data_IF_764311551208
#
_entry.id   IF_764311551208
#
_cell.length_a   1.000
_cell.length_b   1.000
_cell.length_c   1.000
_cell.angle_alpha   90.00
_cell.angle_beta   90.00
_cell.angle_gamma   90.00
#
_symmetry.space_group_name_H-M   'P 1'
#
loop_
_entity.id
_entity.type
_entity.pdbx_description
1 polymer ?
#
# COMPACT_ATOMS: atom_id res chain seq x y z
N UNK A 1 3.31 7.79 -24.66
CA UNK A 1 2.01 7.60 -23.75
C UNK A 1 1.56 9.07 -23.39
N UNK A 2 0.20 9.27 -23.50
CA UNK A 2 -0.11 11.20 -22.69
C UNK A 2 0.63 11.36 -21.20
N UNK A 3 0.78 12.40 -21.01
CA UNK A 3 1.30 12.83 -19.47
C UNK A 3 0.40 12.13 -18.41
N UNK A 4 1.14 10.92 -17.31
CA UNK A 4 -0.21 10.73 -16.28
C UNK A 4 -1.28 9.89 -16.68
N UNK A 5 -1.02 8.78 -18.19
CA UNK A 5 -2.07 7.85 -18.28
C UNK A 5 -1.08 6.65 -18.11
N UNK A 6 -2.28 5.91 -18.24
CA UNK A 6 -1.21 3.63 -18.07
C UNK A 6 -2.46 3.82 -18.87
N UNK A 7 -2.21 3.42 -20.48
CA UNK A 7 -3.87 2.65 -21.06
C UNK A 7 -4.87 4.24 -20.83
N UNK A 8 -5.84 4.00 -20.43
CA UNK A 8 -7.08 4.78 -20.72
C UNK A 8 -7.08 5.14 -19.14
N UNK A 9 -6.82 4.88 -18.13
CA UNK A 9 -6.41 5.24 -16.61
C UNK A 9 -5.33 6.25 -16.67
N UNK A 10 -5.92 6.70 -15.62
CA UNK A 10 -5.07 8.06 -14.43
C UNK A 10 -5.79 9.19 -14.94
N UNK A 11 -4.63 9.83 -15.29
CA UNK A 11 -5.05 11.81 -15.68
C UNK A 11 -5.17 12.48 -14.28
N UNK A 12 -5.88 13.50 -14.77
CA UNK A 12 -5.73 14.62 -13.24
C UNK A 12 -7.52 15.16 -13.48
N UNK A 13 -8.36 14.29 -12.79
CA UNK A 13 -10.01 14.75 -12.64
C UNK A 13 -9.87 15.67 -11.41
N UNK A 14 -9.34 16.50 -10.70
CA UNK A 14 -9.76 17.21 -9.73
C UNK A 14 -10.47 18.59 -9.62
N UNK A 15 -10.65 19.59 -9.10
CA UNK A 15 -10.87 20.99 -8.81
C UNK A 15 -9.49 21.47 -9.68
N UNK A 16 -10.57 22.84 -10.47
CA UNK A 16 -9.11 23.57 -10.79
C UNK A 16 -8.34 24.71 -9.34
N UNK A 17 -8.84 24.60 -8.36
CA UNK A 17 -8.67 25.15 -6.99
C UNK A 17 -7.06 24.14 -6.63
N UNK A 18 -6.90 22.84 -7.23
CA UNK A 18 -6.11 21.82 -7.25
C UNK A 18 -4.61 21.89 -8.23
N UNK A 19 -5.20 22.49 -9.33
CA UNK A 19 -4.44 22.27 -10.24
C UNK A 19 -3.12 22.49 -10.23
N UNK A 20 -3.29 23.97 -9.72
CA UNK A 20 -1.94 24.62 -9.45
C UNK A 20 -0.72 24.20 -8.84
N UNK A 21 -1.79 23.18 -7.69
CA UNK A 21 -0.65 21.99 -6.43
C UNK A 21 -0.25 20.91 -7.22
N UNK A 22 -0.78 20.32 -8.36
CA UNK A 22 -0.25 19.38 -8.44
C UNK A 22 0.50 19.29 -10.19
N UNK A 23 0.41 20.48 -10.11
CA UNK A 23 1.19 21.14 -11.02
C UNK A 23 2.35 21.50 -10.60
N UNK A 24 2.45 22.27 -10.08
CA UNK A 24 4.02 22.53 -8.85
C UNK A 24 4.49 20.97 -8.60
N UNK A 25 3.79 20.19 -7.75
CA UNK A 25 4.23 19.17 -7.47
C UNK A 25 4.94 18.18 -9.08
N UNK A 26 4.57 18.08 -9.85
CA UNK A 26 4.88 17.89 -10.59
C UNK A 26 5.60 18.08 -11.61
N UNK A 27 6.44 19.76 -11.78
CA UNK A 27 7.46 20.01 -11.83
C UNK A 27 8.82 19.93 -11.01
N UNK A 28 8.29 19.80 -9.79
CA UNK A 28 9.24 19.78 -8.34
C UNK A 28 9.85 18.21 -8.60
N UNK A 29 8.78 17.37 -8.61
CA UNK A 29 8.78 15.50 -8.88
C UNK A 29 9.81 14.91 -10.20
N UNK A 30 9.90 16.06 -11.43
CA UNK A 30 10.29 16.06 -12.68
C UNK A 30 11.79 16.49 -12.45
N UNK A 31 12.16 17.46 -11.66
CA UNK A 31 13.02 18.02 -11.26
C UNK A 31 14.41 17.41 -10.44
N UNK A 32 13.71 16.77 -9.50
CA UNK A 32 14.34 16.48 -8.32
C UNK A 32 14.46 14.54 -8.40
N UNK A 33 13.57 13.71 -9.30
CA UNK A 33 14.13 12.39 -9.32
C UNK A 33 14.92 12.01 -10.09
N UNK A 34 15.79 12.57 -10.92
CA UNK A 34 16.99 12.71 -11.56
C UNK A 34 18.13 13.47 -10.82
N UNK A 35 17.89 14.39 -9.61
CA UNK A 35 19.02 14.91 -8.89
C UNK A 35 19.68 13.98 -8.10
N UNK A 36 20.77 14.02 -8.49
CA UNK A 36 22.23 13.51 -7.49
C UNK A 36 22.17 13.86 -6.01
N UNK A 37 21.59 14.60 -5.58
CA UNK A 37 21.77 15.46 -4.30
C UNK A 37 20.58 14.49 -3.37
N UNK A 38 19.10 14.73 -4.26
CA UNK A 38 18.11 14.05 -3.77
C UNK A 38 17.76 13.12 -3.38
N UNK A 39 18.63 12.18 -4.59
CA UNK A 39 19.22 10.89 -4.25
C UNK A 39 20.04 10.30 -3.63
N UNK A 40 20.62 11.13 -3.43
CA UNK A 40 21.42 10.76 -2.27
C UNK A 40 21.27 10.60 -1.03
N UNK A 41 20.53 11.62 -0.35
CA UNK A 41 20.16 11.95 0.63
C UNK A 41 18.90 11.14 1.34
N UNK A 42 17.73 10.94 -0.48
CA UNK A 42 16.94 10.27 0.26
C UNK A 42 17.29 8.78 0.07
N UNK A 43 18.77 7.88 -0.21
CA UNK A 43 19.34 6.64 -0.27
C UNK A 43 19.76 6.53 1.65
N UNK A 44 20.50 7.60 2.04
CA UNK A 44 20.96 7.93 3.26
C UNK A 44 19.79 7.33 3.96
N UNK A 45 18.67 8.16 4.25
CA UNK A 45 17.25 8.13 4.87
C UNK A 45 16.84 6.62 4.68
N UNK A 46 17.01 6.11 3.72
CA UNK A 46 16.32 4.62 3.20
C UNK A 46 17.07 3.41 3.73
N UNK A 47 18.28 3.84 3.89
CA UNK A 47 19.31 2.74 4.36
C UNK A 47 19.85 2.92 5.76
N UNK A 48 20.40 4.28 6.59
CA UNK A 48 20.30 4.41 7.81
C UNK A 48 19.22 4.60 8.55
N UNK A 49 18.29 5.43 8.30
CA UNK A 49 16.98 5.43 8.81
C UNK A 49 15.60 4.84 8.51
N UNK A 50 15.65 3.92 7.62
CA UNK A 50 14.36 3.23 7.47
C UNK A 50 14.79 1.46 7.44
N UNK A 51 15.99 1.21 7.76
CA UNK A 51 16.83 0.18 7.72
C UNK A 51 16.74 -0.91 6.40
N UNK A 52 16.98 -0.17 4.81
CA UNK A 52 17.11 -0.87 4.13
C UNK A 52 18.38 -1.42 3.74
N UNK A 53 18.82 -2.27 2.81
CA UNK A 53 17.89 -2.99 1.79
C UNK A 53 16.65 -4.28 2.65
N UNK A 54 15.43 -4.29 2.85
CA UNK A 54 14.79 -4.84 3.38
C UNK A 54 15.02 -6.67 3.05
N UNK A 55 15.11 -7.06 4.13
CA UNK A 55 15.68 -8.96 4.03
C UNK A 55 14.41 -9.58 2.98
N UNK A 56 15.24 -10.56 2.11
CA UNK A 56 14.77 -11.65 1.70
C UNK A 56 14.98 -12.81 1.82
N UNK A 57 13.47 -13.09 2.82
CA UNK A 57 13.91 -14.51 3.62
C UNK A 57 12.98 -15.97 3.12
N UNK A 58 14.42 -16.84 3.17
CA UNK A 58 13.64 -18.00 2.55
C UNK A 58 12.93 -18.97 3.45
N UNK A 59 11.81 -18.68 3.64
CA UNK A 59 10.56 -19.72 4.43
C UNK A 59 10.55 -20.98 4.37
N UNK A 60 11.34 -21.74 4.88
CA UNK A 60 11.67 -22.95 4.81
C UNK A 60 11.14 -23.96 5.20
N UNK A 61 10.46 -23.38 6.23
CA UNK A 61 9.28 -24.63 7.07
C UNK A 61 7.89 -24.25 6.45
N UNK A 62 7.44 -23.04 5.90
CA UNK A 62 6.67 -22.99 4.59
C UNK A 62 6.33 -23.94 3.74
N UNK A 63 8.05 -23.47 2.95
CA UNK A 63 8.32 -24.28 1.72
C UNK A 63 8.38 -25.88 1.85
N UNK A 64 8.41 -26.27 3.17
CA UNK A 64 8.69 -28.03 3.61
C UNK A 64 6.94 -28.18 3.43
N UNK A 65 6.30 -27.57 4.02
CA UNK A 65 5.12 -28.09 4.88
C UNK A 65 4.59 -27.97 3.14
N UNK A 66 4.38 -26.85 2.33
CA UNK A 66 3.08 -26.86 1.46
C UNK A 66 4.04 -27.44 0.11
N UNK A 67 5.07 -28.47 0.11
CA UNK A 67 6.03 -29.20 -0.97
C UNK A 67 6.28 -28.70 -2.20
N UNK A 68 6.00 -27.66 -2.63
CA UNK A 68 5.75 -27.03 -4.25
C UNK A 68 6.83 -26.07 -4.29
N UNK A 69 6.72 -25.08 -4.77
CA UNK A 69 7.45 -23.85 -4.91
C UNK A 69 8.33 -23.55 -3.76
N UNK A 70 9.84 -23.17 -3.94
CA UNK A 70 10.20 -22.48 -2.89
C UNK A 70 9.51 -20.70 -2.50
N UNK A 71 9.68 -20.84 -1.27
CA UNK A 71 8.81 -19.59 -1.12
C UNK A 71 10.00 -18.76 -0.32
N UNK A 72 9.77 -17.58 -0.55
CA UNK A 72 10.43 -16.28 0.24
C UNK A 72 9.41 -15.41 0.28
N UNK A 73 10.00 -14.53 1.84
CA UNK A 73 9.11 -13.41 1.39
C UNK A 73 10.09 -12.28 2.16
N UNK A 74 9.65 -11.44 0.90
CA UNK A 74 10.28 -9.71 1.25
C UNK A 74 9.82 -9.35 2.17
N UNK A 75 10.69 -9.01 3.66
CA UNK A 75 10.39 -8.31 4.71
C UNK A 75 10.39 -6.71 4.80
N UNK A 76 9.23 -6.19 4.32
CA UNK A 76 8.95 -4.79 4.57
C UNK A 76 8.28 -4.33 5.88
N UNK A 77 7.80 -5.52 6.64
CA UNK A 77 7.49 -5.78 8.12
C UNK A 77 8.89 -5.37 9.33
N UNK A 78 10.23 -5.17 8.35
CA UNK A 78 11.25 -5.20 8.82
C UNK A 78 11.80 -3.52 9.20
N UNK A 79 10.86 -2.80 8.62
CA UNK A 79 11.41 -1.51 7.81
C UNK A 79 10.60 -0.41 9.40
N UNK A 80 11.64 0.25 9.79
CA UNK A 80 11.81 1.36 10.13
C UNK A 80 9.68 1.79 10.32
N UNK A 81 8.71 1.89 11.17
CA UNK A 81 8.09 2.13 11.65
C UNK A 81 6.62 0.34 11.19
N UNK A 82 7.86 -0.53 10.94
CA UNK A 82 6.70 -1.25 10.51
C UNK A 82 6.14 -2.09 9.44
N UNK A 83 6.63 -1.27 8.15
CA UNK A 83 5.93 -1.79 6.75
C UNK A 83 6.57 -0.92 5.72
N UNK A 84 6.14 -0.74 4.85
CA UNK A 84 7.00 -0.27 3.49
C UNK A 84 6.03 1.11 3.53
N UNK A 85 5.06 1.22 4.14
CA UNK A 85 4.81 2.85 3.98
C UNK A 85 5.97 4.31 4.11
N UNK A 86 6.75 3.77 4.53
CA UNK A 86 7.93 4.12 4.81
C UNK A 86 8.99 4.70 3.82
N UNK A 87 8.64 3.94 3.10
CA UNK A 87 9.47 3.95 1.42
C UNK A 87 9.48 5.38 0.87
N UNK A 88 7.53 5.53 0.25
CA UNK A 88 7.15 6.48 -0.13
C UNK A 88 7.04 7.76 0.69
N UNK A 89 6.58 7.60 2.17
CA UNK A 89 6.76 8.66 2.62
C UNK A 89 7.63 9.38 3.00
N UNK A 90 9.12 8.70 3.20
CA UNK A 90 10.56 10.09 3.34
C UNK A 90 10.95 10.59 1.85
N UNK A 91 10.76 9.66 0.13
CA UNK A 91 10.76 10.40 -0.62
C UNK A 91 9.68 11.78 -0.67
N UNK A 92 8.29 11.57 -0.59
CA UNK A 92 7.55 12.51 -0.32
C UNK A 92 7.61 13.54 0.33
N UNK A 93 8.21 13.09 1.36
CA UNK A 93 8.33 14.88 2.76
C UNK A 93 9.43 15.16 2.49
N UNK A 94 10.88 14.48 1.58
CA UNK A 94 11.91 15.19 1.48
C UNK A 94 11.80 15.96 0.14
N UNK A 95 10.70 15.56 -0.98
CA UNK A 95 9.96 16.42 -1.82
C UNK A 95 9.36 17.83 -1.63
N UNK A 96 8.60 17.41 -0.25
CA UNK A 96 8.09 18.67 0.56
C UNK A 96 9.12 19.50 1.15
N UNK A 97 9.86 19.24 1.29
CA UNK A 97 11.15 20.12 2.18
C UNK A 97 11.91 20.59 1.22
N UNK A 98 12.29 19.90 0.08
CA UNK A 98 13.00 20.82 -1.59
C UNK A 98 11.43 21.87 -1.78
N UNK A 99 10.48 21.62 -1.76
CA UNK A 99 9.61 22.69 -2.30
C UNK A 99 9.15 23.50 -1.43
N UNK A 100 9.90 23.78 -0.31
CA UNK A 100 9.76 24.83 0.76
C UNK A 100 8.66 24.55 1.46
N UNK A 101 7.54 23.64 1.63
CA UNK A 101 6.70 23.37 1.96
C UNK A 101 6.77 22.84 3.66
N UNK A 102 5.73 23.84 4.60
CA UNK A 102 5.99 23.95 6.02
C UNK A 102 4.89 22.89 6.75
N UNK A 103 4.07 22.33 6.10
CA UNK A 103 3.34 21.49 6.79
C UNK A 103 2.90 20.41 5.30
N UNK A 104 2.63 19.10 6.22
CA UNK A 104 2.23 18.20 5.46
C UNK A 104 0.87 17.48 5.90
N UNK A 105 0.09 16.76 4.79
CA UNK A 105 -1.47 16.26 5.46
C UNK A 105 -1.37 14.71 5.43
N UNK A 106 -2.23 14.17 5.59
CA UNK A 106 -2.24 12.37 5.15
C UNK A 106 -3.53 11.92 5.54
N UNK A 107 -4.22 10.90 4.48
CA UNK A 107 -4.89 10.11 4.66
C UNK A 107 -4.03 9.01 5.97
N UNK A 108 -5.38 8.56 6.94
CA UNK A 108 -4.62 7.00 6.78
C UNK A 108 -6.24 5.97 7.36
N UNK A 109 -6.36 4.94 6.62
CA UNK A 109 -7.40 3.52 7.34
C UNK A 109 -6.23 3.23 8.88
N UNK A 110 -5.79 2.11 8.33
CA UNK A 110 -5.18 1.25 9.34
C UNK A 110 -4.15 2.03 10.33
N UNK A 111 -3.72 3.18 10.04
CA UNK A 111 -2.55 4.14 10.85
C UNK A 111 -1.39 3.93 10.29
N UNK A 112 -0.81 3.06 9.37
CA UNK A 112 0.34 3.04 9.22
C UNK A 112 1.03 3.75 8.60
N UNK A 113 -0.01 4.20 7.10
CA UNK A 113 0.80 5.73 6.83
C UNK A 113 0.71 6.84 7.49
N UNK A 114 -0.11 7.26 7.95
CA UNK A 114 -0.49 8.29 9.32
C UNK A 114 1.01 8.17 10.06
N UNK A 115 1.25 7.24 10.79
CA UNK A 115 2.47 6.87 11.54
C UNK A 115 4.13 7.34 10.58
N UNK A 116 4.10 6.33 9.58
CA UNK A 116 4.68 7.16 8.45
C UNK A 116 5.18 8.24 8.34
N UNK A 117 4.13 8.81 8.07
CA UNK A 117 4.06 10.51 7.72
C UNK A 117 4.58 11.43 8.95
N UNK A 118 3.58 10.97 10.10
CA UNK A 118 4.25 11.96 11.13
C UNK A 118 5.75 11.30 12.00
N UNK A 119 5.88 9.97 11.34
CA UNK A 119 7.56 9.92 11.39
C UNK A 119 8.72 10.75 10.90
N UNK A 120 8.37 10.74 9.74
CA UNK A 120 9.44 11.91 8.72
C UNK A 120 8.99 13.21 9.02
N UNK A 121 7.42 13.66 8.92
CA UNK A 121 7.77 15.54 9.37
C UNK A 121 7.91 15.28 10.66
N UNK A 122 8.49 14.70 11.94
CA UNK A 122 9.19 14.84 12.96
C UNK A 122 10.41 15.24 12.51
N UNK A 123 10.93 13.78 12.00
CA UNK A 123 12.18 13.74 11.47
C UNK A 123 12.89 15.10 10.95
N UNK A 124 11.97 16.07 9.76
CA UNK A 124 12.44 16.72 9.11
C UNK A 124 11.47 18.14 9.02
N UNK A 125 11.45 18.22 10.90
CA UNK A 125 11.12 19.45 10.98
C UNK A 125 9.63 20.09 10.60
N UNK A 126 8.68 19.52 9.84
CA UNK A 126 7.63 19.64 9.53
C UNK A 126 6.03 19.58 10.36
N UNK A 127 4.85 20.85 9.83
CA UNK A 127 3.69 20.14 11.10
C UNK A 127 3.21 18.94 9.83
N UNK A 128 2.44 18.64 11.05
CA UNK A 128 1.83 17.12 10.65
C UNK A 128 0.47 16.73 10.91
N UNK A 129 -0.78 17.06 10.17
CA UNK A 129 -1.93 16.60 10.30
C UNK A 129 -2.25 15.75 9.77
N UNK A 130 -3.00 14.40 10.33
CA UNK A 130 -3.17 13.22 9.78
C UNK A 130 -5.09 13.04 10.12
N UNK A 131 -5.98 12.89 9.11
CA UNK A 131 -7.06 12.82 8.89
C UNK A 131 -7.43 10.64 8.83
N UNK A 132 -8.46 10.53 9.35
CA UNK A 132 -8.76 9.51 9.86
C UNK A 132 -10.37 9.49 9.89
N UNK A 133 -10.85 7.95 9.25
CA UNK A 133 -12.42 7.85 9.53
C UNK A 133 -12.78 7.41 11.14
N UNK A 134 -13.75 7.66 11.74
CA UNK A 134 -13.75 7.78 13.15
C UNK A 134 -13.99 6.43 13.41
N UNK A 135 -14.60 5.56 12.42
CA UNK A 135 -14.66 3.64 12.56
C UNK A 135 -12.62 3.46 12.86
N UNK A 136 -12.08 3.62 11.94
CA UNK A 136 -10.54 3.60 11.91
C UNK A 136 -9.73 3.89 12.80
N UNK A 137 -10.16 5.07 13.78
CA UNK A 137 -9.64 5.79 14.81
C UNK A 137 -10.21 4.71 16.25
N UNK A 138 -11.06 3.90 16.05
CA UNK A 138 -11.89 3.71 17.13
C UNK A 138 -10.70 1.80 17.00
N UNK A 139 -10.70 1.03 15.98
CA UNK A 139 -10.26 0.11 15.59
C UNK A 139 -8.33 0.00 15.48
N UNK A 140 -7.76 1.38 15.42
CA UNK A 140 -6.28 1.55 15.47
C UNK A 140 -5.85 2.53 16.42
N UNK A 141 -6.54 2.50 17.45
CA UNK A 141 -6.09 3.69 18.39
C UNK A 141 -5.12 3.55 18.83
N UNK A 142 -3.92 2.67 19.33
CA UNK A 142 -2.45 2.58 19.55
C UNK A 142 -1.84 3.13 18.09
N UNK A 143 -2.17 3.28 16.72
CA UNK A 143 -1.99 4.31 15.84
C UNK A 143 -2.12 5.92 15.99
N UNK A 144 -3.41 5.33 16.66
CA UNK A 144 -3.40 7.44 17.20
C UNK A 144 -2.54 7.92 17.85
N UNK A 145 -2.21 6.77 18.94
CA UNK A 145 -1.46 7.57 19.97
C UNK A 145 -0.15 7.27 19.52
N UNK A 146 0.82 6.65 18.66
CA UNK A 146 1.81 6.92 18.00
C UNK A 146 1.84 8.13 17.07
N UNK A 147 0.98 8.38 16.46
CA UNK A 147 0.82 10.03 15.62
C UNK A 147 1.06 11.04 16.17
N UNK A 148 0.01 10.83 17.59
CA UNK A 148 -0.07 12.23 18.62
C UNK A 148 1.31 12.23 19.53
N UNK A 149 1.61 11.21 19.77
CA UNK A 149 3.64 11.41 20.25
C UNK A 149 4.27 11.94 19.69
N UNK A 150 3.97 11.46 18.23
CA UNK A 150 5.36 11.89 16.92
C UNK A 150 5.04 13.36 16.73
N UNK A 151 3.83 14.14 17.18
CA UNK A 151 3.57 15.53 17.06
C UNK A 151 2.65 16.25 16.02
N UNK A 152 2.12 14.83 15.85
CA UNK A 152 1.13 15.14 14.05
C UNK A 152 -0.11 15.37 15.20
N UNK A 153 -1.31 16.03 14.66
CA UNK A 153 -2.39 16.13 15.02
C UNK A 153 -3.56 15.50 14.42
N UNK A 154 -3.85 14.52 14.82
CA UNK A 154 -5.01 13.47 14.45
C UNK A 154 -6.41 13.78 14.61
N UNK A 155 -7.39 14.01 12.90
CA UNK A 155 -8.68 14.10 13.01
C UNK A 155 -9.12 13.36 12.89
N UNK A 156 -10.19 13.29 13.45
CA UNK A 156 -11.11 12.04 13.40
C UNK A 156 -12.33 12.11 12.46
N UNK A 157 -12.77 11.88 10.91
CA UNK A 157 -13.61 12.23 9.81
C UNK A 157 -14.49 11.16 10.51
N UNK A 158 -15.93 12.15 10.74
CA UNK A 158 -17.23 11.75 10.77
C UNK A 158 -18.34 11.35 9.64
N UNK A 159 -17.85 11.95 8.60
CA UNK A 159 -18.58 12.03 7.30
C UNK A 159 -18.82 10.64 6.76
N UNK A 160 -19.85 10.14 5.74
CA UNK A 160 -19.72 9.16 5.05
C UNK A 160 -19.56 7.82 5.67
N UNK A 161 -18.73 6.84 5.69
CA UNK A 161 -19.00 5.83 6.25
C UNK A 161 -18.22 5.48 7.48
N UNK A 162 -16.71 7.32 7.70
CA UNK A 162 -16.02 7.01 9.14
C UNK A 162 -14.88 6.11 8.57
N UNK A 163 -14.43 5.34 7.25
CA UNK A 163 -12.88 4.72 7.20
C UNK A 163 -12.41 5.63 6.20
N UNK A 164 -11.26 5.25 5.74
CA UNK A 164 -10.39 5.22 4.80
C UNK A 164 -11.19 6.26 3.57
N UNK A 165 -11.47 5.55 2.51
CA UNK A 165 -12.43 6.85 1.64
C UNK A 165 -12.63 7.82 2.24
N UNK A 166 -12.93 8.39 3.66
CA UNK A 166 -13.95 9.61 3.83
C UNK A 166 -12.38 10.40 4.32
N UNK A 167 -12.03 9.82 4.68
CA UNK A 167 -10.25 10.22 5.27
C UNK A 167 -9.31 10.59 3.81
N UNK A 168 -9.44 10.38 2.81
CA UNK A 168 -9.16 11.17 1.27
C UNK A 168 -9.74 12.31 1.04
N UNK A 169 -11.23 12.10 0.74
CA UNK A 169 -11.97 12.96 0.41
C UNK A 169 -12.11 14.27 1.38
N UNK A 170 -11.79 14.18 3.28
CA UNK A 170 -11.53 15.10 3.38
C UNK A 170 -10.11 15.72 3.51
N UNK A 171 -9.09 15.14 3.27
CA UNK A 171 -7.52 15.59 3.43
C UNK A 171 -7.39 16.09 2.34
N UNK A 172 -8.35 15.85 0.99
CA UNK A 172 -7.90 16.58 -0.47
C UNK A 172 -8.79 18.18 -0.31
N UNK A 173 -9.54 18.00 0.42
CA UNK A 173 -10.80 18.97 0.71
C UNK A 173 -9.50 20.25 1.86
N UNK A 174 -9.09 19.58 2.42
CA UNK A 174 -8.24 20.56 3.28
C UNK A 174 -7.06 20.50 2.86
N UNK A 175 -6.62 20.17 1.75
CA UNK A 175 -5.19 20.68 0.81
C UNK A 175 -5.88 21.91 0.33
N UNK A 176 -7.06 21.80 0.00
CA UNK A 176 -7.36 23.50 -1.39
C UNK A 176 -7.21 24.50 -0.29
N UNK A 177 -7.30 24.40 1.23
CA UNK A 177 -7.45 25.53 2.10
C UNK A 177 -6.05 26.24 2.10
N UNK A 178 -5.05 25.57 2.18
CA UNK A 178 -3.81 25.59 2.35
C UNK A 178 -2.55 25.03 1.29
N UNK A 179 -2.41 24.94 0.08
CA UNK A 179 -2.16 24.63 -1.00
C UNK A 179 -0.42 25.27 -0.85
N UNK A 180 -0.59 26.71 -0.50
CA UNK A 180 0.93 27.31 -0.87
C UNK A 180 1.97 26.64 -0.03
N UNK A 181 1.91 26.43 1.32
CA UNK A 181 2.76 25.92 2.49
C UNK A 181 2.81 25.02 2.51
N UNK A 182 1.11 23.70 2.14
CA UNK A 182 0.87 22.33 2.57
C UNK A 182 1.32 21.45 1.49
N UNK A 183 2.08 20.28 1.41
CA UNK A 183 2.14 19.05 0.90
C UNK A 183 1.01 18.05 1.04
N UNK A 184 0.08 17.61 0.23
CA UNK A 184 -0.59 16.15 0.49
C UNK A 184 0.43 14.82 0.59
N UNK A 185 1.02 14.08 1.37
CA UNK A 185 1.73 13.11 1.45
C UNK A 185 0.59 11.43 1.11
N UNK A 186 0.18 11.33 -0.39
CA UNK A 186 -0.92 10.59 -0.44
C UNK A 186 0.20 9.35 -0.29
N UNK A 187 -1.11 8.25 0.36
CA UNK A 187 -0.31 7.16 0.72
C UNK A 187 -0.59 5.87 0.27
N UNK A 188 -1.03 6.18 -1.09
CA UNK A 188 -0.81 4.88 -2.10
C UNK A 188 -0.70 5.18 -3.70
N UNK A 189 -0.83 4.59 -4.20
CA UNK A 189 -0.53 4.82 -5.42
C UNK A 189 -1.77 5.07 -6.92
N UNK A 190 -2.40 5.73 -5.96
CA UNK A 190 -3.80 6.19 -6.26
C UNK A 190 -3.77 8.22 -6.80
N UNK A 191 -4.89 8.65 -7.06
CA UNK A 191 -4.96 10.05 -7.39
C UNK A 191 -4.70 10.39 -7.94
N UNK A 192 -4.53 12.09 -8.44
CA UNK A 192 -4.66 12.41 -9.57
C UNK A 192 -3.19 12.39 -10.26
N UNK A 193 -3.10 12.41 -11.30
CA UNK A 193 -1.11 12.89 -11.62
C UNK A 193 -0.56 13.98 -11.11
N UNK A 194 0.50 13.97 -10.64
CA UNK A 194 1.60 12.34 -10.06
C UNK A 194 1.59 11.63 -9.67
N UNK A 195 0.62 11.39 -8.71
CA UNK A 195 0.76 10.77 -7.43
C UNK A 195 1.19 9.28 -7.45
N UNK A 196 0.51 8.73 -8.80
CA UNK A 196 0.21 7.39 -9.06
C UNK A 196 2.20 6.95 -9.05
N UNK A 197 2.61 8.06 -10.06
CA UNK A 197 3.97 7.89 -10.72
C UNK A 197 4.74 7.89 -9.37
N UNK A 198 4.60 9.05 -8.57
CA UNK A 198 5.75 9.43 -7.85
C UNK A 198 5.40 7.86 -6.41
N UNK A 199 4.38 7.52 -6.20
CA UNK A 199 4.03 6.67 -5.38
C UNK A 199 4.62 5.11 -5.59
N UNK A 200 4.91 4.86 -7.12
CA UNK A 200 5.11 4.21 -7.64
C UNK A 200 6.62 3.89 -7.78
N UNK A 201 7.35 4.82 -7.85
CA UNK A 201 8.70 4.96 -8.04
C UNK A 201 9.52 4.97 -6.64
N UNK A 202 9.08 5.20 -5.91
CA UNK A 202 9.49 5.45 -4.35
C UNK A 202 9.35 3.94 -3.50
N UNK A 203 8.45 3.04 -4.03
CA UNK A 203 7.81 1.90 -3.46
C UNK A 203 8.80 0.69 -4.24
N UNK A 204 9.32 1.15 -5.73
CA UNK A 204 9.51 0.73 -6.63
C UNK A 204 11.23 0.01 -6.06
N UNK A 205 11.74 0.98 -4.79
CA UNK A 205 13.31 0.00 -4.52
C UNK A 205 12.76 -1.46 -3.74
N UNK A 206 11.37 -1.76 -3.26
CA UNK A 206 10.95 -3.20 -3.38
C UNK A 206 11.67 -4.09 -4.35
N UNK A 207 11.07 -4.28 -5.74
CA UNK A 207 11.25 -4.66 -6.79
C UNK A 207 12.47 -4.72 -7.30
N UNK A 208 13.54 -3.65 -7.17
CA UNK A 208 14.68 -3.21 -7.31
C UNK A 208 15.40 -4.45 -6.50
N UNK A 209 15.62 -4.60 -5.09
CA UNK A 209 15.81 -5.08 -3.96
C UNK A 209 15.66 -6.34 -4.57
N UNK A 210 14.53 -7.05 -4.57
CA UNK A 210 13.98 -8.83 -4.53
C UNK A 210 14.87 -9.20 -6.11
N UNK A 211 14.66 -7.99 -7.02
CA UNK A 211 15.54 -8.79 -8.04
C UNK A 211 17.19 -9.22 -7.96
N UNK A 212 17.44 -8.10 -7.14
CA UNK A 212 19.12 -8.25 -6.84
C UNK A 212 19.50 -9.09 -6.07
N UNK A 213 18.60 -9.59 -4.82
CA UNK A 213 18.75 -10.38 -3.85
C UNK A 213 18.17 -11.61 -4.23
N UNK A 214 17.33 -12.02 -4.86
CA UNK A 214 17.04 -13.82 -5.74
C UNK A 214 18.36 -13.89 -6.46
N UNK A 215 18.65 -13.08 -7.77
CA UNK A 215 19.79 -13.21 -8.45
C UNK A 215 20.77 -13.53 -7.51
N UNK A 216 21.25 -13.06 -6.62
CA UNK A 216 22.38 -13.43 -5.52
C UNK A 216 22.49 -14.94 -4.57
N UNK A 217 20.87 -14.84 -4.45
CA UNK A 217 20.52 -16.38 -3.92
C UNK A 217 20.08 -17.66 -4.59
N UNK A 218 19.49 -17.23 -5.38
CA UNK A 218 19.21 -18.21 -6.81
C UNK A 218 19.87 -18.41 -8.21
N UNK A 219 20.58 -17.48 -8.48
CA UNK A 219 20.70 -16.91 -9.51
C UNK A 219 19.92 -16.86 -10.75
N UNK A 220 18.29 -16.50 -10.39
CA UNK A 220 17.21 -16.66 -11.10
C UNK A 220 16.32 -15.19 -10.81
N UNK A 221 15.35 -14.93 -11.88
CA UNK A 221 14.06 -14.23 -11.67
C UNK A 221 13.08 -15.49 -10.54
N UNK A 222 11.91 -14.80 -9.78
CA UNK A 222 11.08 -15.46 -9.26
C UNK A 222 10.36 -16.01 -10.55
N UNK A 223 9.33 -17.13 -10.15
CA UNK A 223 8.18 -17.51 -11.16
C UNK A 223 7.12 -16.50 -10.94
N UNK A 224 6.80 -16.29 -9.48
CA UNK A 224 5.70 -15.68 -9.49
C UNK A 224 5.90 -14.39 -8.44
N UNK A 225 5.37 -13.05 -8.35
CA UNK A 225 5.21 -12.26 -6.81
C UNK A 225 4.33 -11.85 -6.57
N UNK A 226 3.51 -12.37 -5.50
CA UNK A 226 2.40 -12.10 -5.23
C UNK A 226 2.48 -10.87 -3.93
N UNK A 227 1.47 -9.83 -3.72
CA UNK A 227 1.16 -8.80 -2.98
C UNK A 227 -0.21 -8.86 -2.56
N UNK A 228 -0.79 -8.15 -0.97
CA UNK A 228 -1.54 -7.54 -1.15
C UNK A 228 -2.29 -6.35 -2.29
N UNK A 229 -3.41 -6.08 -2.33
CA UNK A 229 -3.96 -4.73 -3.02
C UNK A 229 -5.20 -4.35 -2.71
N UNK A 230 -5.20 -3.37 -1.60
CA UNK A 230 -6.22 -2.00 -1.89
C UNK A 230 -5.80 -0.97 -2.93
N UNK A 231 -5.26 -0.04 -2.19
CA UNK A 231 -4.84 1.48 -3.49
C UNK A 231 -3.84 0.63 -4.17
N UNK A 232 -3.00 -0.33 -3.47
CA UNK A 232 -1.65 -1.11 -4.53
C UNK A 232 -0.47 -0.18 -4.17
N UNK A 233 0.00 0.30 -3.63
CA UNK A 233 1.22 0.60 -3.19
C UNK A 233 2.10 -0.42 -3.33
N UNK A 234 1.90 -0.99 -2.52
CA UNK A 234 3.08 -2.12 -1.91
C UNK A 234 3.10 -3.35 -3.36
N UNK A 235 2.25 -3.61 -3.75
CA UNK A 235 2.26 -4.61 -5.13
C UNK A 235 2.86 -3.70 -5.87
N UNK A 236 2.41 -2.69 -6.09
CA UNK A 236 3.12 -1.62 -7.48
C UNK A 236 4.94 -1.87 -6.96
N UNK A 237 4.77 -1.46 -6.25
CA UNK A 237 6.41 -1.48 -5.70
C UNK A 237 6.99 -2.98 -5.71
N UNK A 238 6.52 -4.06 -5.51
CA UNK A 238 7.08 -5.63 -5.82
C UNK A 238 6.78 -6.00 -6.69
N UNK A 239 5.60 -5.05 -7.93
CA UNK A 239 6.13 -5.76 -9.40
C UNK A 239 6.66 -5.33 -10.52
N UNK A 240 6.60 -3.87 -10.16
CA UNK A 240 7.47 -2.66 -11.25
C UNK A 240 8.63 -3.46 -11.91
N UNK A 241 9.58 -3.77 -11.46
CA UNK A 241 10.88 -4.13 -12.00
C UNK A 241 10.92 -5.61 -12.97
N UNK A 242 9.75 -5.93 -12.55
CA UNK A 242 9.05 -7.46 -13.21
C UNK A 242 8.28 -7.16 -14.04
N UNK A 243 7.45 -6.08 -14.71
CA UNK A 243 6.55 -5.81 -15.47
C UNK A 243 6.76 -6.01 -16.53
N UNK A 244 8.33 -5.74 -17.35
CA UNK A 244 9.12 -6.09 -18.47
C UNK A 244 8.89 -7.80 -18.85
N UNK A 245 9.10 -8.12 -17.60
CA UNK A 245 9.94 -9.93 -17.78
C UNK A 245 8.35 -10.76 -17.62
N UNK A 246 7.66 -10.99 -19.27
CA UNK A 246 6.69 -11.85 -19.03
C UNK A 246 6.49 -13.13 -18.38
N UNK A 247 7.82 -13.97 -18.33
CA UNK A 247 7.81 -15.07 -17.51
C UNK A 247 7.55 -15.20 -16.02
N UNK A 248 7.59 -13.58 -15.76
CA UNK A 248 7.34 -13.38 -14.12
C UNK A 248 5.96 -13.42 -13.70
N UNK A 249 5.40 -13.57 -13.45
CA UNK A 249 3.92 -13.81 -12.75
C UNK A 249 3.63 -12.53 -11.76
N UNK A 250 2.95 -11.78 -12.08
CA UNK A 250 2.66 -10.65 -11.07
C UNK A 250 0.98 -11.14 -10.81
N UNK A 251 0.87 -11.40 -8.72
CA UNK A 251 -0.48 -11.86 -8.81
C UNK A 251 -0.63 -10.40 -7.40
N UNK A 252 -1.99 -9.46 -7.58
CA UNK A 252 -2.27 -8.87 -6.66
C UNK A 252 -3.35 -9.62 -6.05
N UNK A 253 -3.50 -9.47 -4.72
CA UNK A 253 -4.79 -10.25 -3.80
C UNK A 253 -5.36 -9.27 -3.18
N UNK A 254 -6.42 -8.98 -3.63
CA UNK A 254 -7.22 -8.35 -3.35
C UNK A 254 -8.46 -8.87 -1.79
N UNK A 255 -8.99 -8.22 -1.27
CA UNK A 255 -9.44 -8.31 0.20
C UNK A 255 -11.05 -8.71 -0.69
N UNK A 256 -11.27 -9.69 -0.50
CA UNK A 256 -12.66 -10.19 -0.71
C UNK A 256 -13.81 -10.01 0.13
N UNK A 257 -13.29 -9.67 1.92
CA UNK A 257 -14.28 -9.62 2.87
C UNK A 257 -14.64 -10.74 2.93
N UNK A 258 -16.25 -10.47 2.91
CA UNK A 258 -17.04 -11.66 3.35
C UNK A 258 -17.51 -12.33 2.03
N UNK A 259 -16.63 -12.34 0.93
CA UNK A 259 -17.21 -12.86 -0.33
C UNK A 259 -17.15 -12.08 -1.38
N UNK A 260 -16.57 -12.20 -2.62
CA UNK A 260 -16.95 -11.19 -3.61
C UNK A 260 -17.90 -11.19 -4.31
N UNK A 261 -18.91 -12.09 -4.45
CA UNK A 261 -20.33 -11.86 -4.40
C UNK A 261 -21.42 -11.58 -3.44
N UNK A 262 -20.63 -11.15 -2.21
CA UNK A 262 -21.44 -10.18 -1.32
C UNK A 262 -21.48 -8.84 -1.60
N UNK A 263 -21.96 -7.73 -1.02
CA UNK A 263 -22.07 -6.82 -0.46
C UNK A 263 -20.74 -5.94 0.06
N UNK A 264 -20.79 -7.16 1.10
CA UNK A 264 -19.27 -6.87 1.76
C UNK A 264 -18.39 -7.25 1.62
N UNK A 265 -17.42 -6.84 0.33
CA UNK A 265 -16.48 -6.60 -0.17
C UNK A 265 -15.46 -6.00 -1.00
N UNK A 266 -14.16 -5.22 -0.48
CA UNK A 266 -13.39 -4.45 -1.09
C UNK A 266 -12.46 -5.00 -2.63
N UNK A 267 -12.89 -5.89 -3.22
CA UNK A 267 -12.42 -6.42 -3.94
C UNK A 267 -12.44 -6.14 -5.25
N UNK A 268 -11.40 -4.61 -5.63
CA UNK A 268 -12.04 -3.86 -6.76
C UNK A 268 -12.20 -4.30 -8.03
N UNK A 269 -10.96 -5.20 -8.62
CA UNK A 269 -11.18 -5.48 -10.26
C UNK A 269 -12.02 -6.90 -9.92
N UNK A 270 -12.18 -7.86 -9.16
CA UNK A 270 -13.11 -7.96 -9.31
C UNK A 270 -14.85 -8.29 -9.47
N UNK A 271 -14.85 -6.77 -8.74
CA UNK A 271 -16.35 -6.37 -8.76
C UNK A 271 -17.03 -5.03 -9.11
N UNK A 272 -15.78 -4.01 -9.20
CA UNK A 272 -15.71 -3.19 -9.46
C UNK A 272 -15.55 -2.85 -11.18
N UNK A 273 -16.15 -1.26 -11.15
CA UNK A 273 -16.04 -1.14 -12.86
C UNK A 273 -15.60 0.09 -13.35
N UNK A 274 -14.51 0.29 -14.10
CA UNK A 274 -13.88 1.76 -14.89
C UNK A 274 -15.21 3.01 -14.66
N UNK A 275 -14.58 3.97 -14.10
CA UNK A 275 -14.55 5.14 -13.74
C UNK A 275 -13.90 6.00 -12.84
N UNK A 276 -14.51 7.41 -12.77
CA UNK A 276 -13.78 8.70 -12.12
C UNK A 276 -13.67 8.81 -11.05
N UNK A 277 -12.87 8.58 -9.41
CA UNK A 277 -13.43 8.96 -8.17
C UNK A 277 -11.61 9.31 -7.53
N UNK A 278 -11.27 10.28 -6.68
CA UNK A 278 -10.21 10.66 -6.03
C UNK A 278 -9.36 11.37 -7.15
N UNK A 279 -9.97 11.96 -7.86
CA UNK A 279 -9.01 12.73 -9.28
C UNK A 279 -8.49 12.09 -10.16
N UNK A 280 -8.59 10.61 -10.16
CA UNK A 280 -7.88 9.68 -10.98
C UNK A 280 -9.28 8.73 -11.86
N UNK A 281 -9.05 8.09 -12.76
CA UNK A 281 -10.02 7.16 -13.92
C UNK A 281 -9.44 6.00 -13.71
N UNK A 282 -9.76 4.82 -13.00
CA UNK A 282 -9.36 3.38 -12.37
C UNK A 282 -10.63 2.51 -12.19
N UNK A 283 -10.46 1.56 -11.88
CA UNK A 283 -11.47 0.69 -10.85
C UNK A 283 -11.83 1.12 -9.63
N UNK A 284 -13.22 1.16 -9.95
CA UNK A 284 -13.58 1.31 -8.32
C UNK A 284 -15.19 0.29 -7.96
N UNK A 285 -15.29 -0.24 -6.62
CA UNK A 285 -16.64 -0.70 -6.41
C UNK A 285 -17.81 0.66 -6.74
N UNK A 286 -18.71 0.25 -7.01
CA UNK A 286 -19.78 0.90 -7.52
C UNK A 286 -21.57 0.63 -7.26
N UNK A 287 -22.29 1.16 -6.95
CA UNK A 287 -23.77 0.18 -7.00
C UNK A 287 -24.67 0.99 -8.53
N UNK A 288 -25.66 0.90 -8.42
CA UNK A 288 -25.93 0.90 -9.67
C UNK A 288 -26.50 2.13 -10.59
N UNK A 289 -26.20 2.90 -9.54
CA UNK A 289 -26.37 4.34 -10.09
C UNK A 289 -24.54 4.66 -10.20
N UNK A 290 -23.92 4.32 -10.03
CA UNK A 290 -22.43 4.69 -10.80
C UNK A 290 -21.89 5.45 -9.18
N UNK A 291 -22.35 5.55 -8.13
CA UNK A 291 -21.66 5.93 -6.81
C UNK A 291 -20.81 5.22 -6.43
N UNK A 292 -20.12 5.44 -5.23
CA UNK A 292 -19.20 4.83 -4.77
C UNK A 292 -19.57 3.86 -3.94
N UNK A 293 -19.26 2.68 -4.02
CA UNK A 293 -20.19 1.61 -3.23
C UNK A 293 -19.41 1.44 -1.58
N UNK A 294 -20.03 1.75 -0.32
CA UNK A 294 -19.44 0.99 0.94
C UNK A 294 -18.42 -0.46 1.01
N UNK A 295 -17.73 -0.49 1.13
CA UNK A 295 -16.96 -1.73 0.78
C UNK A 295 -16.34 -2.76 2.40
N UNK A 296 -15.91 -3.50 2.61
CA UNK A 296 -15.81 -3.85 3.76
C UNK A 296 -14.74 -5.18 3.56
N UNK A 297 -13.94 -4.61 4.64
CA UNK A 297 -13.05 -5.80 4.90
C UNK A 297 -12.53 -5.95 6.05
N UNK A 298 -12.21 -7.04 6.89
CA UNK A 298 -11.32 -7.09 8.97
C UNK A 298 -10.23 -6.35 8.57
N UNK A 299 -9.23 -6.41 7.39
CA UNK A 299 -8.49 -5.13 6.90
C UNK A 299 -8.66 -3.58 6.85
N UNK A 300 -8.35 -2.91 7.27
CA UNK A 300 -8.59 -1.43 7.87
C UNK A 300 -7.89 -1.13 6.51
N UNK A 301 -6.50 -1.70 5.92
CA UNK A 301 -5.76 -0.75 5.11
C UNK A 301 -6.13 -1.75 3.78
N UNK A 302 -7.14 -2.17 3.71
CA UNK A 302 -7.21 -3.16 2.15
C UNK A 302 -9.39 -2.27 2.29
N UNK A 303 -9.88 -2.03 3.10
CA UNK A 303 -11.03 -1.19 3.18
C UNK A 303 -10.95 -0.26 2.48
N UNK A 304 -10.99 -0.03 1.26
CA UNK A 304 -10.70 0.89 -0.03
C UNK A 304 -11.04 0.56 -1.30
N UNK A 305 -12.44 1.63 -2.13
CA UNK A 305 -13.32 1.25 -2.77
C UNK A 305 -12.45 1.15 -3.99
N UNK A 306 -11.20 1.19 -4.39
CA UNK A 306 -10.55 1.68 -5.55
C UNK A 306 -9.11 0.97 -5.56
N UNK A 307 -8.26 0.56 -6.60
CA UNK A 307 -7.39 0.54 -7.10
C UNK A 307 -6.54 1.46 -7.84
N UNK A 308 -4.98 1.22 -7.71
CA UNK A 308 -4.20 2.86 -8.63
C UNK A 308 -4.24 2.33 -9.64
N UNK A 309 -4.15 3.38 -11.02
CA UNK A 309 -4.34 3.27 -12.39
C UNK A 309 -3.39 2.81 -13.42
N UNK A 310 -2.12 2.34 -12.80
CA UNK A 310 -1.54 1.95 -13.12
C UNK A 310 -1.63 -0.42 -13.00
N UNK A 311 -2.15 -0.43 -11.76
CA UNK A 311 -3.09 -1.60 -11.28
C UNK A 311 -4.17 -2.02 -12.50
N UNK A 312 -4.81 -1.32 -12.77
CA UNK A 312 -5.81 -1.10 -14.09
C UNK A 312 -5.58 -1.57 -14.93
N UNK A 313 -4.83 -0.80 -15.22
CA UNK A 313 -3.77 -1.21 -17.02
C UNK A 313 -3.30 -2.18 -16.85
N UNK A 314 -2.29 -2.79 -15.92
CA UNK A 314 -1.77 -4.25 -15.60
C UNK A 314 -2.58 -5.30 -15.61
N UNK A 315 -4.09 -5.50 -15.15
CA UNK A 315 -5.37 -5.89 -15.32
C UNK A 315 -5.65 -6.13 -16.73
N UNK A 316 -6.33 -4.80 -17.02
CA UNK A 316 -6.63 -4.83 -18.63
C UNK A 316 -5.69 -5.21 -19.68
N UNK A 317 -4.26 -5.51 -19.67
CA UNK A 317 -3.35 -5.63 -20.49
C UNK A 317 -2.94 -7.41 -20.45
N UNK A 318 -3.68 -7.64 -19.30
CA UNK A 318 -3.17 -9.23 -18.84
C UNK A 318 -2.14 -9.18 -17.93
N UNK A 319 -1.12 -8.27 -18.43
CA UNK A 319 -0.16 -8.07 -17.46
C UNK A 319 0.21 -8.93 -15.77
N UNK A 320 -0.89 -8.54 -15.17
CA UNK A 320 -0.74 -8.97 -13.84
C UNK A 320 -2.65 -9.53 -13.72
N UNK A 321 -2.23 -10.41 -12.75
CA UNK A 321 -3.65 -11.78 -12.49
C UNK A 321 -3.85 -10.48 -11.02
N UNK A 322 -5.39 -10.43 -10.57
CA UNK A 322 -5.86 -9.92 -9.64
C UNK A 322 -6.84 -10.93 -8.67
N UNK A 323 -6.69 -11.97 -7.52
CA UNK A 323 -7.62 -12.82 -6.82
C UNK A 323 -8.06 -12.16 -5.52
N UNK A 324 -9.83 -12.59 -5.45
CA UNK A 324 -10.24 -11.75 -4.24
C UNK A 324 -9.87 -13.15 -2.99
N UNK A 325 -9.54 -12.77 -1.82
CA UNK A 325 -9.21 -13.56 -0.98
C UNK A 325 -10.53 -12.84 0.12
N UNK A 326 -10.90 -14.11 0.98
CA UNK A 326 -11.42 -13.43 1.94
C UNK A 326 -11.12 -13.54 3.24
N UNK A 327 -12.13 -12.87 4.26
CA UNK A 327 -11.40 -12.37 5.39
C UNK A 327 -11.22 -13.79 6.46
N UNK A 328 -11.28 -15.05 6.30
CA UNK A 328 -11.21 -16.01 6.89
C UNK A 328 -10.19 -16.65 6.37
N UNK A 329 -9.93 -16.54 4.83
CA UNK A 329 -8.81 -17.18 4.39
C UNK A 329 -7.58 -16.41 4.86
N UNK A 330 -7.61 -15.09 4.75
CA UNK A 330 -6.54 -14.16 5.19
C UNK A 330 -6.26 -14.59 6.71
N UNK A 331 -7.01 -14.75 7.92
CA UNK A 331 -6.84 -14.85 8.52
C UNK A 331 -6.62 -15.97 9.15
N UNK A 332 -6.52 -17.29 8.62
CA UNK A 332 -6.07 -18.64 8.46
C UNK A 332 -4.61 -18.32 8.36
N UNK A 333 -4.60 -17.55 6.80
CA UNK A 333 -3.41 -17.08 6.41
C UNK A 333 -1.94 -16.37 7.59
N UNK A 334 -2.69 -15.51 8.49
CA UNK A 334 -2.28 -14.68 9.46
C UNK A 334 -1.71 -15.94 10.33
N UNK A 335 -2.61 -16.97 10.64
CA UNK A 335 -2.17 -17.81 11.72
C UNK A 335 -1.27 -18.67 11.44
N UNK A 336 -1.60 -19.10 10.16
CA UNK A 336 -0.91 -20.12 9.23
C UNK A 336 0.93 -19.53 9.39
N UNK A 337 1.00 -18.63 8.90
CA UNK A 337 2.48 -17.82 9.20
C UNK A 337 2.78 -17.55 10.74
N UNK A 338 2.25 -17.16 11.28
CA UNK A 338 2.82 -17.05 12.64
C UNK A 338 2.92 -18.38 13.46
N UNK A 339 2.37 -20.00 12.97
CA UNK A 339 3.04 -20.87 13.74
C UNK A 339 4.21 -21.52 13.33
N UNK A 340 3.68 -21.30 11.78
CA UNK A 340 5.35 -22.33 10.70
C UNK A 340 6.50 -21.59 10.66
N UNK A 341 6.54 -20.16 10.72
CA UNK A 341 7.70 -19.20 10.83
C UNK A 341 7.87 -18.35 11.69
N UNK A 342 7.55 -18.15 12.89
CA UNK A 342 7.26 -17.25 13.82
C UNK A 342 7.04 -15.73 13.50
N UNK A 343 6.78 -15.42 12.05
CA UNK A 343 6.42 -14.64 12.06
C UNK A 343 4.60 -13.55 12.26
N UNK A 344 4.47 -12.96 12.58
CA UNK A 344 3.46 -12.33 12.49
C UNK A 344 2.63 -11.23 11.61
N UNK A 345 2.48 -11.52 10.37
CA UNK A 345 1.84 -10.89 9.12
C UNK A 345 0.63 -9.39 9.63
N UNK A 346 0.84 -8.30 9.00
CA UNK A 346 -0.34 -7.89 8.75
C UNK A 346 -1.26 -8.16 8.17
N UNK A 347 -2.70 -7.96 8.63
CA UNK A 347 -3.79 -9.03 8.12
C UNK A 347 -3.67 -8.41 6.84
N UNK A 348 -3.41 -7.55 6.06
CA UNK A 348 -3.29 -7.06 4.47
C UNK A 348 -2.33 -8.02 3.73
N UNK A 349 -1.32 -7.86 4.53
CA UNK A 349 -0.24 -8.78 3.76
C UNK A 349 -0.78 -10.81 4.13
N UNK A 350 -1.51 -11.01 5.25
CA UNK A 350 -1.81 -12.65 5.07
C UNK A 350 -2.99 -12.86 3.88
N UNK A 351 -3.43 -11.53 3.11
CA UNK A 351 -3.87 -11.68 1.47
C UNK A 351 -3.29 -12.56 1.03
N UNK A 352 -1.72 -12.23 1.09
CA UNK A 352 -0.67 -12.14 -0.22
C UNK A 352 -0.50 -14.07 -0.01
N UNK A 353 -0.37 -14.49 1.39
CA UNK A 353 0.32 -15.88 2.56
C UNK A 353 -1.24 -16.71 2.13
N UNK A 354 -2.25 -16.43 1.90
CA UNK A 354 -3.48 -16.98 1.64
C UNK A 354 -3.27 -17.84 0.06
N UNK A 355 -3.29 -16.89 -0.75
CA UNK A 355 -3.13 -17.21 -2.08
C UNK A 355 -1.77 -17.89 -2.57
N UNK A 356 -0.83 -17.71 -1.75
CA UNK A 356 0.31 -18.11 -1.96
C UNK A 356 0.46 -19.82 -1.70
N UNK A 357 -0.29 -20.00 -0.53
CA UNK A 357 -0.69 -21.63 0.03
C UNK A 357 -1.74 -22.30 -1.04
N UNK A 358 -2.36 -21.97 -1.70
CA UNK A 358 -3.26 -22.57 -2.75
C UNK A 358 -2.07 -22.85 -3.97
N UNK A 359 -1.24 -22.44 -4.61
CA UNK A 359 -0.73 -22.08 -5.59
C UNK A 359 0.74 -23.45 -5.82
N UNK A 360 1.39 -22.69 -4.28
CA UNK A 360 2.58 -23.08 -3.86
C UNK A 360 2.42 -24.76 -4.49
N UNK A 361 1.62 -25.67 -3.98
CA UNK A 361 1.31 -26.83 -4.02
C UNK A 361 1.42 -27.54 -5.38
N UNK A 362 1.29 -26.26 -5.99
CA UNK A 362 0.97 -27.18 -7.27
C UNK A 362 1.93 -26.40 -8.56
N UNK A 363 2.84 -25.97 -8.02
CA UNK A 363 3.99 -25.40 -8.63
C UNK A 363 5.11 -26.35 -8.59
N UNK A 364 6.27 -26.45 -9.58
CA UNK A 364 7.40 -27.15 -8.88
C UNK A 364 8.39 -26.73 -8.49
N UNK A 365 9.22 -27.90 -7.47
CA UNK A 365 10.03 -27.77 -6.52
C UNK A 365 11.38 -26.74 -6.84
N UNK A 366 11.46 -26.29 -7.78
CA UNK A 366 12.32 -25.46 -8.52
C UNK A 366 11.86 -23.99 -8.60
N UNK A 367 10.42 -24.12 -8.90
CA UNK A 367 9.69 -22.36 -9.48
C UNK A 367 10.02 -21.83 -7.64
N UNK A 368 9.67 -20.61 -7.99
CA UNK A 368 10.04 -19.63 -6.94
C UNK A 368 9.09 -18.83 -6.65
N UNK A 369 8.23 -18.23 -5.58
CA UNK A 369 7.20 -17.78 -5.00
C UNK A 369 8.25 -16.36 -3.78
N UNK A 370 8.15 -15.34 -4.40
CA UNK A 370 8.05 -13.76 -3.48
C UNK A 370 6.86 -13.54 -3.34
N UNK A 371 6.30 -13.67 -1.89
CA UNK A 371 5.37 -12.74 -1.25
C UNK A 371 5.90 -11.45 -0.62
N UNK A 372 5.59 -10.58 -0.95
CA UNK A 372 5.85 -8.77 -0.39
C UNK A 372 5.08 -8.80 0.99
N UNK A 373 5.93 -9.16 1.66
CA UNK A 373 5.00 -8.52 3.38
C UNK A 373 5.18 -7.55 3.97
N UNK A 374 4.24 -6.84 3.52
CA UNK A 374 4.42 -5.11 2.88
C UNK A 374 4.06 -4.64 4.73
N UNK A 375 3.34 -5.60 5.85
CA UNK A 375 3.70 -4.84 7.16
C UNK A 375 3.55 -6.04 8.49
N UNK A 376 4.07 -5.54 9.72
CA UNK A 376 3.91 -6.52 10.74
C UNK A 376 2.51 -6.51 11.39
N UNK A 377 2.15 -7.23 11.98
CA UNK A 377 0.56 -7.95 12.54
C UNK A 377 0.23 -7.53 13.59
N UNK A 378 1.22 -6.63 14.50
CA UNK A 378 1.31 -6.81 16.01
C UNK A 378 -0.05 -5.62 16.45
N UNK A 379 -0.40 -4.91 15.26
CA UNK A 379 -1.54 -3.86 15.49
C UNK A 379 -2.76 -4.46 15.26
N UNK A 380 -2.39 -5.53 14.45
CA UNK A 380 -3.87 -6.79 14.01
C UNK A 380 -4.35 -7.94 15.52
N UNK A 381 -3.42 -7.72 15.91
CA UNK A 381 -3.46 -9.36 16.93
C UNK A 381 -5.20 -8.78 18.10
N UNK A 382 -5.18 -7.88 18.48
CA UNK A 382 -6.22 -7.35 19.24
C UNK A 382 -7.65 -8.10 17.75
N UNK A 383 -7.92 -7.50 17.18
CA UNK A 383 -8.54 -7.94 15.66
C UNK A 383 -8.76 -9.48 15.13
N UNK A 384 -7.81 -9.85 15.40
CA UNK A 384 -7.98 -11.40 15.16
C UNK A 384 -8.24 -12.24 15.93
N UNK A 385 -8.31 -11.72 17.34
CA UNK A 385 -8.66 -12.25 18.43
C UNK A 385 -9.90 -11.72 18.48
N UNK A 386 -10.85 -11.03 18.50
CA UNK A 386 -12.13 -10.22 18.50
C UNK A 386 -12.90 -11.58 17.25
N UNK A 387 -11.96 -11.35 15.81
CA UNK A 387 -12.74 -12.02 14.74
C UNK A 387 -12.44 -13.87 15.21
N UNK A 388 -11.95 -14.30 16.09
CA UNK A 388 -11.81 -15.60 16.83
C UNK A 388 -12.99 -15.96 17.99
N UNK A 389 -13.09 -14.86 18.76
CA UNK A 389 -14.45 -15.37 19.62
C UNK A 389 -13.27 -14.83 21.06
N UNK A 390 -12.24 -14.49 21.01
CA UNK A 390 -11.23 -14.04 22.08
C UNK A 390 -11.11 -12.87 22.50
N UNK A 391 -11.26 -12.71 23.69
CA UNK A 391 -10.66 -10.89 24.56
C UNK A 391 -9.68 -10.58 25.11
N UNK A 392 -8.94 -9.96 24.66
CA UNK A 392 -7.58 -9.26 25.13
C UNK A 392 -7.86 -8.13 25.70
N UNK A 393 -7.35 -8.43 27.29
CA UNK A 393 -7.40 -7.30 28.05
C UNK A 393 -6.40 -6.69 27.92
N UNK A 394 -6.26 -5.53 27.35
CA UNK A 394 -4.82 -4.87 27.11
C UNK A 394 -4.72 -3.89 28.69
#
# INVERSE_FOLDING_TARGET
MSKGRFGVHGGQYIPETLMNAVIELEEAYSHYKDDADFNRELTALLNDYAGRPSRLYFARRMTADLGGAKIYLKREDLNHTGAHKINNVLGQVLLAVRMGKKRVIAETGAGQHGVATATAAALMGLECEVFMGREDTERQALNVYRMRLLGAKVHAVESGTGTLKDAVSETMREWTSRISDTHYVLGSCMGPHPFPTIVRDFQAVISKEIREQLLAAEGKLPDAVLACVGGGSNAIGAFYHFIPNAGVRLIGCEAAGRGADTPETAATIATGRPGIFHGMKSYFCQDEYGQIAPVYSISAGLDYPGIGPEHAHLHDTGRAEYVAVTDAEAVEAFEYLSRTEGIIPAIESAHAVAHARKIAPLMGKEQIIVINLSGRGDKDCAAIARYRGEDIHE
#
